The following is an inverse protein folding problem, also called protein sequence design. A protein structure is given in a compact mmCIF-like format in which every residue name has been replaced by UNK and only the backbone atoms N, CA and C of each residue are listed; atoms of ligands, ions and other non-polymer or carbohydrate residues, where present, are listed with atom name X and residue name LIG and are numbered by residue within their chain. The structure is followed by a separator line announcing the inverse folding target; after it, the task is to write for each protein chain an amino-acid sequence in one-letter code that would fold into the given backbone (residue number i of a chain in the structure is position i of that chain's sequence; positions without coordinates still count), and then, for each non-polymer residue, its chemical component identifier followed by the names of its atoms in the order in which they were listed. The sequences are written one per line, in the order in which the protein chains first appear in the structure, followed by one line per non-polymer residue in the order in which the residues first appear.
data_IF_121360393764
#
_entry.id   IF_121360393764
#
_cell.length_a   1.000
_cell.length_b   1.000
_cell.length_c   1.000
_cell.angle_alpha   90.00
_cell.angle_beta   90.00
_cell.angle_gamma   90.00
#
_symmetry.space_group_name_H-M   'P 1'
#
loop_
_entity.id
_entity.type
_entity.pdbx_description
1 polymer ?
#
# COMPACT_ATOMS: atom_id res chain seq x y z
N UNK A 1 31.18 6.33 5.19
CA UNK A 1 30.11 5.79 4.47
C UNK A 1 28.65 6.51 4.40
N UNK A 2 28.32 6.63 3.15
CA UNK A 2 27.14 7.32 2.67
C UNK A 2 25.77 7.53 3.81
N UNK A 3 25.51 8.72 3.73
CA UNK A 3 23.92 8.25 3.81
C UNK A 3 23.43 8.68 2.64
N UNK A 4 22.61 7.27 2.40
CA UNK A 4 21.82 7.36 1.04
C UNK A 4 20.51 7.76 1.06
N UNK A 5 20.26 9.05 1.92
CA UNK A 5 18.94 9.52 1.55
C UNK A 5 19.49 11.17 0.89
N UNK A 6 20.97 11.61 0.72
CA UNK A 6 21.44 12.43 -0.40
C UNK A 6 21.19 11.60 -2.21
N UNK A 7 21.22 10.52 -2.15
CA UNK A 7 21.36 10.09 -3.60
C UNK A 7 19.80 9.63 -3.53
N UNK A 8 18.86 9.46 -3.01
CA UNK A 8 17.77 9.24 -3.29
C UNK A 8 16.85 10.51 -3.51
N UNK A 9 17.57 11.75 -2.73
CA UNK A 9 17.56 13.47 -4.37
C UNK A 9 17.59 13.12 -5.61
N UNK A 10 18.39 12.38 -6.06
CA UNK A 10 18.71 12.75 -7.21
C UNK A 10 18.31 11.93 -8.51
N UNK A 11 17.30 10.90 -8.36
CA UNK A 11 16.02 10.66 -8.87
C UNK A 11 16.50 9.66 -10.14
N UNK A 12 16.30 10.27 -11.30
CA UNK A 12 16.78 9.21 -12.42
C UNK A 12 18.16 9.45 -12.66
N UNK A 13 18.84 10.20 -11.99
CA UNK A 13 20.38 10.28 -12.23
C UNK A 13 20.69 9.40 -11.46
N UNK A 14 20.43 9.29 -10.24
CA UNK A 14 20.50 8.08 -9.13
C UNK A 14 20.16 6.75 -9.77
N UNK A 15 19.93 6.26 -10.95
CA UNK A 15 19.49 4.70 -11.09
C UNK A 15 20.17 5.05 -13.01
N UNK A 16 20.24 5.79 -12.59
CA UNK A 16 21.61 5.72 -14.18
C UNK A 16 22.79 4.82 -14.41
N UNK A 17 22.83 4.05 -15.49
CA UNK A 17 23.44 2.63 -15.10
C UNK A 17 25.00 3.27 -15.01
N UNK A 18 25.12 3.87 -16.22
CA UNK A 18 26.67 4.67 -16.73
C UNK A 18 26.84 5.46 -15.67
N UNK A 19 25.96 6.68 -14.79
CA UNK A 19 26.44 7.57 -14.03
C UNK A 19 26.85 6.57 -12.52
N UNK A 20 26.09 5.73 -12.37
CA UNK A 20 26.32 4.44 -11.32
C UNK A 20 27.71 4.32 -11.46
N UNK A 21 28.11 3.94 -12.49
CA UNK A 21 29.06 2.68 -12.93
C UNK A 21 30.67 3.75 -12.76
N UNK A 22 30.23 5.21 -12.96
CA UNK A 22 31.11 6.19 -13.55
C UNK A 22 31.62 6.64 -11.70
N UNK A 23 30.72 6.45 -11.18
CA UNK A 23 30.59 7.35 -10.08
C UNK A 23 31.36 6.03 -8.96
N UNK A 24 31.45 4.92 -9.49
CA UNK A 24 32.28 3.91 -8.89
C UNK A 24 33.69 3.40 -9.07
N UNK A 25 34.02 4.29 -10.66
CA UNK A 25 35.17 4.23 -10.79
C UNK A 25 36.43 4.86 -10.36
N UNK A 26 35.56 6.74 -9.93
CA UNK A 26 36.77 7.49 -8.91
C UNK A 26 37.08 7.18 -7.98
N UNK A 27 38.62 7.25 -7.95
CA UNK A 27 38.81 6.73 -6.90
C UNK A 27 39.77 8.23 -5.96
N UNK A 28 38.87 9.05 -6.25
CA UNK A 28 39.17 10.42 -5.02
C UNK A 28 37.93 10.87 -4.02
N UNK A 29 38.49 11.36 -3.02
CA UNK A 29 37.89 11.19 -2.21
C UNK A 29 37.01 12.88 -2.36
N UNK A 30 35.74 12.58 -3.01
CA UNK A 30 35.30 13.50 -3.59
C UNK A 30 33.70 13.50 -2.82
N UNK A 31 33.95 14.79 -2.65
CA UNK A 31 31.74 14.68 -2.28
C UNK A 31 30.82 13.99 -3.25
N UNK A 32 29.94 13.51 -2.71
CA UNK A 32 28.33 12.56 -3.53
C UNK A 32 28.37 13.68 -4.87
N UNK A 33 28.54 14.59 -4.74
CA UNK A 33 28.14 16.08 -5.67
C UNK A 33 28.91 15.79 -6.36
N UNK A 34 30.32 16.32 -6.26
CA UNK A 34 31.08 16.48 -7.31
C UNK A 34 31.28 14.71 -8.06
N UNK A 35 31.26 13.94 -7.51
CA UNK A 35 31.14 12.75 -8.11
C UNK A 35 30.12 12.64 -9.47
N UNK A 36 28.28 13.18 -8.95
CA UNK A 36 27.43 13.20 -9.91
C UNK A 36 27.69 14.26 -10.41
N UNK A 37 27.90 15.27 -10.82
CA UNK A 37 28.28 16.46 -11.40
C UNK A 37 29.57 15.75 -12.18
N UNK A 38 30.75 14.78 -11.97
CA UNK A 38 31.66 14.62 -13.08
C UNK A 38 30.64 13.39 -13.97
N UNK A 39 30.30 12.79 -13.49
CA UNK A 39 29.51 11.80 -14.45
C UNK A 39 28.65 12.12 -15.30
N UNK A 40 27.66 12.78 -15.06
CA UNK A 40 26.90 14.08 -15.57
C UNK A 40 27.90 14.53 -16.99
N UNK A 41 28.80 15.38 -16.68
CA UNK A 41 29.73 16.29 -17.34
C UNK A 41 30.43 15.25 -18.96
N UNK A 42 30.51 13.71 -17.71
CA UNK A 42 31.11 12.73 -19.10
C UNK A 42 29.83 12.60 -19.62
N UNK A 43 28.62 12.47 -19.22
CA UNK A 43 27.41 11.93 -20.29
C UNK A 43 26.61 12.23 -21.02
N UNK A 44 27.06 13.17 -20.91
CA UNK A 44 25.66 14.73 -21.21
C UNK A 44 26.77 15.82 -22.37
N UNK A 45 26.64 15.98 -23.23
CA UNK A 45 27.65 17.17 -24.42
C UNK A 45 26.91 18.44 -23.81
N UNK A 46 25.24 18.38 -23.44
CA UNK A 46 25.12 19.39 -22.89
C UNK A 46 23.75 19.26 -22.47
N UNK A 47 23.15 20.78 -21.68
CA UNK A 47 22.06 20.40 -20.70
C UNK A 47 20.76 19.93 -21.18
N UNK A 48 20.44 20.53 -22.56
CA UNK A 48 19.49 19.91 -23.25
C UNK A 48 19.41 18.46 -23.38
N UNK A 49 20.52 18.18 -23.60
CA UNK A 49 20.52 16.15 -24.12
C UNK A 49 19.83 15.91 -22.43
N UNK A 50 20.44 16.32 -21.24
CA UNK A 50 19.71 16.20 -19.98
C UNK A 50 18.38 16.20 -19.95
N UNK A 51 17.68 17.67 -20.30
CA UNK A 51 16.57 17.97 -20.18
C UNK A 51 15.47 17.24 -20.93
N UNK A 52 15.90 16.58 -22.07
CA UNK A 52 15.36 15.76 -23.20
C UNK A 52 14.46 14.31 -22.61
N UNK A 53 15.84 13.97 -21.42
CA UNK A 53 15.28 12.90 -20.59
C UNK A 53 14.26 12.55 -19.40
N UNK A 54 14.67 14.11 -19.51
CA UNK A 54 13.48 14.37 -18.23
C UNK A 54 11.50 13.90 -18.86
N UNK A 55 11.12 12.84 -18.11
CA UNK A 55 9.99 12.74 -18.12
C UNK A 55 8.75 13.01 -17.48
N UNK A 56 7.91 12.99 -17.81
CA UNK A 56 6.34 13.64 -16.97
C UNK A 56 6.67 13.58 -15.27
N UNK A 57 6.58 14.35 -14.42
CA UNK A 57 6.32 13.94 -12.87
C UNK A 57 5.16 14.19 -12.80
N UNK A 58 4.49 13.63 -11.93
CA UNK A 58 3.20 12.85 -11.18
C UNK A 58 2.98 13.24 -9.81
N UNK A 59 4.07 13.59 -9.07
CA UNK A 59 4.13 13.67 -7.65
C UNK A 59 4.79 14.81 -7.11
N UNK A 60 4.73 15.60 -6.30
CA UNK A 60 5.36 16.72 -5.77
C UNK A 60 6.51 15.90 -5.46
N UNK A 61 7.45 14.93 -4.84
CA UNK A 61 8.56 14.52 -4.51
C UNK A 61 9.58 14.39 -6.34
N UNK A 62 8.50 13.95 -6.91
CA UNK A 62 9.00 14.00 -8.61
C UNK A 62 9.29 15.35 -8.88
N UNK A 63 8.48 16.36 -9.01
CA UNK A 63 8.87 17.68 -9.24
C UNK A 63 10.18 18.21 -8.33
N UNK A 64 10.19 18.50 -7.12
CA UNK A 64 11.42 18.17 -6.34
C UNK A 64 12.76 17.29 -7.26
N UNK A 65 12.51 16.32 -7.39
CA UNK A 65 13.69 15.65 -8.45
C UNK A 65 13.64 16.17 -9.53
N UNK A 66 13.02 16.53 -10.23
CA UNK A 66 13.31 17.27 -11.63
C UNK A 66 14.05 18.55 -11.66
N UNK A 67 13.16 19.29 -10.36
CA UNK A 67 13.83 20.25 -10.22
C UNK A 67 15.57 20.17 -9.89
N UNK A 68 15.89 20.05 -9.51
CA UNK A 68 17.35 19.19 -8.81
C UNK A 68 18.04 18.67 -9.98
N UNK A 69 17.51 18.15 -10.71
CA UNK A 69 18.26 17.46 -11.80
C UNK A 69 18.81 18.86 -12.89
N UNK A 70 18.07 19.24 -12.75
CA UNK A 70 17.84 20.66 -13.63
C UNK A 70 19.09 21.40 -13.17
N UNK A 71 19.29 21.50 -11.66
CA UNK A 71 19.95 22.24 -11.34
C UNK A 71 21.49 21.86 -11.28
N UNK A 72 21.58 20.25 -11.14
CA UNK A 72 22.29 19.81 -11.55
C UNK A 72 23.18 19.73 -13.68
N UNK A 73 22.32 20.12 -14.26
CA UNK A 73 22.71 20.33 -15.81
C UNK A 73 22.99 22.13 -15.42
N UNK A 74 22.46 23.07 -15.05
CA UNK A 74 23.09 24.50 -15.15
C UNK A 74 24.32 24.09 -14.80
N UNK A 75 24.90 23.43 -13.07
CA UNK A 75 26.23 23.59 -12.96
C UNK A 75 27.11 22.94 -13.69
N UNK A 76 26.96 22.36 -14.37
CA UNK A 76 27.95 21.56 -14.73
C UNK A 76 27.89 21.92 -16.64
N UNK A 77 27.43 22.73 -16.98
CA UNK A 77 27.10 23.54 -18.42
C UNK A 77 27.02 24.53 -18.49
N UNK A 78 26.99 25.49 -17.07
CA UNK A 78 26.73 27.10 -16.93
C UNK A 78 28.35 27.43 -16.35
N UNK A 79 29.10 27.88 -16.91
CA UNK A 79 30.35 28.92 -16.09
C UNK A 79 29.96 30.31 -15.36
N UNK A 80 29.05 30.14 -15.30
CA UNK A 80 28.52 31.40 -14.40
C UNK A 80 27.95 30.79 -13.02
N UNK A 81 27.73 29.41 -12.59
CA UNK A 81 27.43 28.76 -11.37
C UNK A 81 28.63 28.29 -10.47
N UNK A 82 29.14 28.47 -9.63
CA UNK A 82 30.05 28.33 -8.47
C UNK A 82 30.04 27.41 -7.44
N UNK A 83 28.55 26.98 -7.26
CA UNK A 83 28.45 25.85 -6.38
C UNK A 83 28.06 24.74 -6.98
N UNK A 84 28.50 23.77 -5.97
CA UNK A 84 29.03 22.26 -6.60
C UNK A 84 27.35 21.41 -5.74
N UNK A 85 26.61 22.59 -4.77
CA UNK A 85 25.04 22.00 -4.35
C UNK A 85 24.16 22.27 -4.74
N UNK A 86 23.58 21.71 -5.93
CA UNK A 86 22.15 21.77 -6.85
C UNK A 86 21.09 22.86 -5.72
N UNK A 87 21.14 22.76 -4.84
CA UNK A 87 19.88 22.77 -3.62
C UNK A 87 20.45 24.61 -3.45
N UNK A 88 21.38 24.73 -3.67
CA UNK A 88 22.07 26.15 -3.60
C UNK A 88 21.65 27.43 -5.16
N UNK A 89 21.50 26.44 -5.50
CA UNK A 89 21.26 26.98 -7.47
C UNK A 89 20.26 27.97 -7.17
N UNK A 90 20.00 29.14 -7.82
CA UNK A 90 19.07 30.01 -7.94
C UNK A 90 18.00 29.39 -8.94
N UNK A 91 16.65 29.23 -8.50
CA UNK A 91 15.92 28.45 -9.31
C UNK A 91 15.19 29.91 -10.48
N UNK A 92 16.35 29.71 -11.21
CA UNK A 92 15.66 30.50 -12.78
C UNK A 92 14.32 30.24 -12.94
N UNK A 93 13.47 31.91 -13.67
CA UNK A 93 12.74 31.49 -14.55
C UNK A 93 12.52 30.67 -15.58
N UNK A 94 13.36 30.47 -15.93
CA UNK A 94 13.50 29.08 -17.44
C UNK A 94 13.13 27.69 -16.69
N UNK A 95 14.30 27.59 -15.61
CA UNK A 95 13.53 26.31 -14.96
C UNK A 95 12.16 26.13 -14.77
N UNK A 96 11.73 26.59 -13.89
CA UNK A 96 10.33 27.16 -13.46
C UNK A 96 9.24 26.59 -14.57
N UNK A 97 9.56 27.89 -15.35
CA UNK A 97 8.94 27.22 -16.50
C UNK A 97 9.28 25.69 -17.43
N UNK A 98 9.78 25.36 -17.73
CA UNK A 98 10.12 23.94 -18.22
C UNK A 98 9.87 22.69 -16.82
N UNK A 99 9.51 23.09 -15.62
CA UNK A 99 9.28 22.23 -15.04
C UNK A 99 7.77 22.36 -14.85
N UNK A 100 6.58 23.03 -14.89
CA UNK A 100 5.60 23.66 -14.91
C UNK A 100 5.03 22.53 -16.40
N UNK A 101 6.11 22.63 -17.65
CA UNK A 101 5.34 21.91 -18.43
C UNK A 101 5.34 20.47 -18.75
N UNK A 102 6.43 20.00 -17.86
CA UNK A 102 6.86 18.81 -17.26
C UNK A 102 5.34 18.17 -16.52
N UNK A 103 4.72 19.04 -15.76
CA UNK A 103 3.74 18.43 -14.99
C UNK A 103 2.51 18.17 -15.57
N UNK A 104 1.51 18.24 -14.61
CA UNK A 104 -0.19 17.54 -14.82
C UNK A 104 -1.17 18.54 -14.44
N UNK A 105 -1.69 19.22 -15.65
CA UNK A 105 -2.35 20.22 -16.04
C UNK A 105 -2.79 20.73 -14.19
N UNK A 106 -3.56 19.78 -13.66
CA UNK A 106 -4.02 20.24 -12.65
C UNK A 106 -3.42 21.09 -11.49
N UNK A 107 -1.85 21.04 -11.46
CA UNK A 107 -1.33 21.71 -10.86
C UNK A 107 -0.55 23.02 -11.13
N UNK A 108 -0.60 23.28 -12.32
CA UNK A 108 -0.26 24.41 -13.29
C UNK A 108 -0.53 25.29 -12.95
N UNK A 109 -1.61 25.73 -12.51
CA UNK A 109 -2.51 27.35 -11.99
C UNK A 109 -2.11 27.31 -10.56
N UNK A 110 -1.64 26.59 -9.59
CA UNK A 110 -1.13 26.86 -8.43
C UNK A 110 0.52 27.25 -8.29
N UNK A 111 1.29 26.50 -9.30
CA UNK A 111 2.52 26.54 -9.82
C UNK A 111 3.06 27.85 -10.34
N UNK A 112 1.79 28.67 -11.32
CA UNK A 112 2.01 29.67 -11.86
C UNK A 112 1.88 30.73 -10.87
N UNK A 113 1.07 30.69 -9.82
CA UNK A 113 0.55 31.65 -8.34
C UNK A 113 2.34 31.38 -7.65
N UNK A 114 2.56 30.11 -7.24
CA UNK A 114 3.48 30.13 -6.35
C UNK A 114 5.01 30.69 -6.81
N UNK A 115 4.91 30.93 -8.17
CA UNK A 115 6.43 31.62 -8.47
C UNK A 115 6.27 33.26 -8.77
N UNK A 116 5.30 33.21 -8.40
CA UNK A 116 4.66 35.24 -8.29
C UNK A 116 6.09 35.91 -7.67
N UNK A 117 6.64 35.33 -6.83
CA UNK A 117 7.47 36.28 -5.74
C UNK A 117 8.89 36.25 -6.63
N UNK A 118 9.39 37.75 -6.68
CA UNK A 118 10.41 37.86 -7.59
C UNK A 118 11.52 37.98 -6.52
N UNK A 119 11.60 36.87 -5.71
CA UNK A 119 12.79 37.09 -4.96
C UNK A 119 13.94 35.62 -5.32
N UNK A 120 15.08 35.96 -5.43
CA UNK A 120 16.08 34.77 -5.82
C UNK A 120 15.97 34.03 -4.88
N UNK A 121 15.48 32.75 -5.45
CA UNK A 121 14.42 31.65 -4.52
C UNK A 121 15.75 30.59 -5.02
N UNK A 122 16.47 29.88 -4.12
CA UNK A 122 17.11 28.15 -4.30
C UNK A 122 16.31 27.35 -5.02
N UNK A 123 17.19 26.70 -5.42
CA UNK A 123 15.98 25.08 -5.29
C UNK A 123 15.63 24.43 -4.20
N UNK A 124 16.53 24.57 -3.22
CA UNK A 124 15.77 24.21 -1.59
C UNK A 124 14.82 25.11 -0.99
N UNK A 125 14.43 26.47 -1.83
CA UNK A 125 13.99 27.60 -1.15
C UNK A 125 12.20 26.70 -1.59
N UNK A 126 12.51 26.72 -3.38
CA UNK A 126 11.31 26.09 -3.96
C UNK A 126 10.66 24.46 -3.44
N UNK A 127 11.90 23.80 -3.20
CA UNK A 127 11.37 22.29 -2.86
C UNK A 127 10.63 22.76 -1.35
N UNK A 128 10.91 23.33 -0.42
CA UNK A 128 10.23 23.49 0.65
C UNK A 128 8.99 24.41 0.34
N UNK A 129 8.81 25.10 -0.39
CA UNK A 129 7.07 25.34 -0.79
C UNK A 129 6.46 24.41 -1.51
N UNK A 130 6.75 23.47 -2.44
CA UNK A 130 6.40 22.64 -2.89
C UNK A 130 5.89 21.25 -1.83
N UNK A 131 6.87 21.52 -0.57
CA UNK A 131 6.04 19.87 0.21
C UNK A 131 5.07 20.69 0.93
N UNK A 132 5.35 22.17 1.39
CA UNK A 132 4.42 22.59 1.75
C UNK A 132 3.07 23.16 1.24
N UNK A 133 3.25 23.02 0.28
CA UNK A 133 1.87 22.96 -0.73
C UNK A 133 1.43 21.53 -0.89
N UNK A 134 1.75 20.28 -0.65
CA UNK A 134 1.60 19.03 -0.91
C UNK A 134 1.13 18.51 0.78
N UNK A 135 2.14 19.41 1.38
CA UNK A 135 0.87 18.85 2.91
C UNK A 135 -0.46 19.74 3.50
N UNK A 136 -0.33 20.58 2.42
CA UNK A 136 -1.15 21.93 2.81
C UNK A 136 -2.62 20.77 1.62
N UNK A 137 -2.23 20.35 0.60
CA UNK A 137 -3.19 19.74 -0.21
C UNK A 137 -3.27 18.43 0.59
N UNK A 138 -2.51 17.67 0.28
CA UNK A 138 -3.06 15.93 0.89
C UNK A 138 -3.35 15.97 2.76
N UNK A 139 -2.85 16.86 3.35
CA UNK A 139 -2.78 16.52 4.81
C UNK A 139 -4.20 16.16 5.06
N UNK A 140 -5.05 17.05 4.96
CA UNK A 140 -6.69 16.19 5.53
C UNK A 140 -7.06 14.95 5.17
N UNK A 141 -6.40 14.92 3.97
CA UNK A 141 -6.57 13.13 3.51
C UNK A 141 -5.74 12.28 4.63
N UNK A 142 -5.02 12.48 4.30
CA UNK A 142 -3.81 12.15 5.43
C UNK A 142 -4.66 11.29 6.79
N UNK A 143 -5.27 12.97 7.26
CA UNK A 143 -5.82 12.77 8.31
C UNK A 143 -7.07 11.78 8.48
N UNK A 144 -7.86 11.99 7.48
CA UNK A 144 -8.82 10.75 7.40
C UNK A 144 -8.45 9.45 7.13
N UNK A 145 -7.75 9.20 6.36
CA UNK A 145 -7.21 7.79 6.36
C UNK A 145 -6.34 7.38 7.65
N UNK A 146 -5.42 8.06 8.73
CA UNK A 146 -5.40 7.40 9.78
C UNK A 146 -6.28 7.49 11.08
N UNK A 147 -6.72 8.30 10.73
CA UNK A 147 -8.22 8.21 12.08
C UNK A 147 -9.36 6.73 11.64
N UNK A 148 -9.32 6.44 10.18
CA UNK A 148 -10.15 5.51 9.82
C UNK A 148 -9.01 3.91 10.11
N UNK A 149 -7.79 3.89 9.63
CA UNK A 149 -6.97 3.19 10.02
C UNK A 149 -6.76 2.75 11.67
N UNK A 150 -7.00 3.43 12.58
CA UNK A 150 -7.33 3.80 13.94
C UNK A 150 -8.45 2.83 14.01
N UNK A 151 -9.28 3.31 13.56
CA UNK A 151 -10.76 2.89 14.19
C UNK A 151 -10.60 1.42 13.38
N UNK A 152 -10.12 0.60 12.48
CA UNK A 152 -10.11 -0.27 11.51
C UNK A 152 -9.82 -1.39 12.84
N UNK A 153 -8.81 -1.04 13.18
CA UNK A 153 -7.78 -1.60 14.27
C UNK A 153 -8.00 -1.76 15.61
N UNK A 154 -8.99 -0.58 16.13
CA UNK A 154 -9.50 -0.41 17.53
C UNK A 154 -10.79 -1.89 17.38
N UNK A 155 -11.32 -1.91 15.91
CA UNK A 155 -12.60 -2.95 15.51
C UNK A 155 -11.95 -4.48 15.51
N UNK A 156 -11.02 -4.56 15.00
CA UNK A 156 -10.07 -5.69 15.27
C UNK A 156 -10.04 -6.31 16.68
N UNK A 157 -9.20 -5.76 17.03
CA UNK A 157 -8.86 -5.92 18.57
C UNK A 157 -10.23 -6.02 19.44
N UNK A 158 -11.59 -5.58 19.03
CA UNK A 158 -13.18 -6.06 19.95
C UNK A 158 -13.10 -7.22 19.20
N UNK A 159 -13.30 -7.65 18.02
CA UNK A 159 -13.26 -9.22 17.30
C UNK A 159 -12.62 -10.11 17.74
N UNK A 160 -11.34 -9.95 17.94
CA UNK A 160 -10.33 -10.32 18.63
C UNK A 160 -11.11 -10.98 20.40
N UNK A 161 -11.18 -10.04 21.00
CA UNK A 161 -11.02 -9.85 22.11
C UNK A 161 -12.98 -11.11 22.53
N UNK A 162 -14.09 -10.42 21.47
CA UNK A 162 -15.15 -11.45 21.62
C UNK A 162 -15.09 -12.41 20.93
N UNK A 163 -14.22 -13.19 20.54
CA UNK A 163 -13.59 -14.16 20.30
C UNK A 163 -13.07 -15.42 20.93
N UNK A 164 -12.30 -14.61 21.79
CA UNK A 164 -11.81 -15.28 23.09
C UNK A 164 -12.88 -15.77 24.12
N UNK A 165 -13.92 -14.43 24.45
CA UNK A 165 -14.98 -14.56 25.61
C UNK A 165 -16.15 -15.33 24.66
N UNK A 166 -16.27 -15.35 23.89
CA UNK A 166 -17.40 -16.72 23.19
C UNK A 166 -16.91 -18.23 23.40
N UNK A 167 -15.64 -18.03 23.35
CA UNK A 167 -14.80 -19.36 23.15
C UNK A 167 -14.85 -19.64 24.52
N UNK A 168 -14.44 -19.09 25.85
CA UNK A 168 -14.15 -19.19 27.28
C UNK A 168 -16.09 -19.75 27.20
N UNK A 169 -17.13 -18.86 27.37
CA UNK A 169 -18.14 -19.12 27.37
C UNK A 169 -19.31 -20.70 27.00
N UNK A 170 -18.65 -20.86 25.92
CA UNK A 170 -18.92 -21.97 25.15
C UNK A 170 -18.26 -23.32 26.10
N UNK A 171 -17.22 -23.08 26.82
CA UNK A 171 -16.34 -24.18 27.56
C UNK A 171 -17.39 -24.43 28.59
N UNK A 172 -17.66 -23.01 29.10
CA UNK A 172 -18.50 -23.27 30.43
C UNK A 172 -19.84 -23.83 30.30
N UNK A 173 -20.49 -23.52 29.64
CA UNK A 173 -21.60 -24.09 28.85
C UNK A 173 -21.49 -25.55 28.53
N UNK A 174 -21.04 -26.10 28.65
CA UNK A 174 -20.19 -27.68 27.83
C UNK A 174 -19.92 -28.22 29.49
N UNK A 175 -18.83 -27.50 30.16
CA UNK A 175 -18.67 -28.07 31.06
C UNK A 175 -19.41 -28.57 32.76
N UNK A 176 -20.88 -27.25 32.29
CA UNK A 176 -22.05 -27.50 32.88
C UNK A 176 -23.12 -28.79 32.87
N UNK A 177 -22.90 -28.77 31.30
CA UNK A 177 -23.95 -30.12 30.65
C UNK A 177 -23.05 -31.53 31.19
N UNK A 178 -21.80 -31.29 31.12
CA UNK A 178 -20.85 -32.96 31.31
C UNK A 178 -21.89 -33.25 33.26
N UNK A 179 -21.23 -32.35 34.27
CA UNK A 179 -21.78 -32.01 35.35
C UNK A 179 -23.30 -32.46 36.04
N UNK A 180 -23.98 -32.19 34.77
CA UNK A 180 -25.50 -32.50 35.45
C UNK A 180 -25.78 -34.06 35.16
N UNK A 181 -24.89 -34.48 34.41
CA UNK A 181 -25.01 -36.11 33.91
C UNK A 181 -25.05 -36.93 35.08
N UNK A 182 -24.69 -36.57 36.34
CA UNK A 182 -24.05 -37.28 37.66
C UNK A 182 -25.12 -36.94 38.73
N UNK A 183 -26.41 -38.02 38.47
CA UNK A 183 -26.64 -38.45 39.79
C UNK A 183 -27.93 -39.60 39.58
N UNK A 184 -27.38 -40.89 40.49
CA UNK A 184 -28.80 -41.90 40.69
C UNK A 184 -29.47 -42.49 39.44
N UNK A 185 -29.17 -43.52 39.70
CA UNK A 185 -30.18 -44.61 39.06
C UNK A 185 -30.83 -45.41 39.80
N UNK A 186 -31.77 -45.52 39.59
CA UNK A 186 -33.01 -46.51 40.10
C UNK A 186 -34.18 -45.81 39.66
N UNK A 187 -34.92 -46.43 38.68
CA UNK A 187 -36.56 -46.80 37.98
C UNK A 187 -37.19 -45.61 37.45
N UNK A 188 -37.71 -45.71 36.63
CA UNK A 188 -38.35 -45.30 35.17
C UNK A 188 -39.70 -44.60 35.54
N UNK A 189 -39.84 -43.67 34.81
CA UNK A 189 -40.63 -42.29 34.36
C UNK A 189 -40.29 -41.70 33.09
N UNK A 190 -41.60 -42.08 32.07
CA UNK A 190 -41.85 -41.08 30.83
C UNK A 190 -41.46 -40.06 31.25
N UNK A 191 -40.48 -39.13 30.75
CA UNK A 191 -40.54 -37.83 30.56
C UNK A 191 -39.17 -37.23 29.81
N UNK A 192 -39.97 -36.81 28.74
CA UNK A 192 -39.89 -35.38 27.95
C UNK A 192 -38.62 -35.14 28.20
N UNK A 193 -36.94 -35.07 27.62
CA UNK A 193 -35.81 -34.55 27.47
C UNK A 193 -35.97 -32.79 27.76
N UNK A 194 -35.65 -32.35 28.44
CA UNK A 194 -35.04 -30.74 28.43
C UNK A 194 -33.96 -30.51 27.64
N UNK A 195 -33.68 -31.12 26.58
CA UNK A 195 -32.37 -30.64 25.77
C UNK A 195 -32.64 -29.11 25.11
N UNK A 196 -31.62 -28.87 24.81
CA UNK A 196 -31.87 -27.32 24.23
C UNK A 196 -32.26 -27.46 22.87
N UNK A 197 -33.71 -26.75 22.44
CA UNK A 197 -34.53 -27.00 21.99
C UNK A 197 -33.79 -26.83 20.15
N UNK A 198 -34.23 -28.04 20.00
CA UNK A 198 -33.59 -27.80 18.02
C UNK A 198 -33.61 -26.73 17.44
N UNK A 199 -34.90 -26.12 17.54
CA UNK A 199 -34.47 -24.80 17.09
C UNK A 199 -33.81 -23.65 17.50
N UNK A 200 -33.09 -23.37 18.39
CA UNK A 200 -32.19 -22.80 18.66
C UNK A 200 -30.49 -23.40 18.46
N UNK A 201 -30.44 -24.29 18.56
CA UNK A 201 -29.58 -25.06 17.58
C UNK A 201 -29.20 -24.82 16.21
N UNK A 202 -30.37 -24.68 15.35
CA UNK A 202 -30.85 -24.52 14.35
C UNK A 202 -30.56 -23.04 14.08
N UNK A 203 -30.75 -22.40 14.35
CA UNK A 203 -30.37 -20.52 14.39
C UNK A 203 -29.35 -20.38 14.70
N UNK A 204 -28.45 -20.78 15.10
CA UNK A 204 -27.17 -20.47 15.43
C UNK A 204 -26.45 -21.07 13.85
N UNK A 205 -26.34 -22.17 13.69
CA UNK A 205 -25.70 -23.65 12.45
C UNK A 205 -25.94 -22.14 11.59
N UNK A 206 -27.41 -21.28 11.16
CA UNK A 206 -27.84 -20.55 10.18
C UNK A 206 -27.26 -19.31 9.74
N UNK A 207 -26.74 -18.83 11.14
CA UNK A 207 -26.15 -17.39 11.57
C UNK A 207 -24.32 -17.44 10.85
N UNK A 208 -24.05 -19.38 10.89
CA UNK A 208 -22.40 -19.78 10.84
C UNK A 208 -22.74 -19.77 9.08
N UNK A 209 -23.94 -19.74 8.25
CA UNK A 209 -23.87 -19.68 6.79
C UNK A 209 -23.59 -21.00 5.62
N UNK A 210 -24.04 -22.14 7.04
CA UNK A 210 -23.54 -23.24 6.24
C UNK A 210 -24.79 -23.58 5.63
N UNK A 211 -24.56 -24.39 4.33
CA UNK A 211 -25.58 -25.32 3.71
C UNK A 211 -26.81 -25.79 3.84
N UNK A 212 -28.16 -25.96 4.06
CA UNK A 212 -28.91 -26.02 5.05
C UNK A 212 -29.69 -27.35 4.53
N UNK A 213 -29.28 -27.77 2.81
CA UNK A 213 -29.98 -28.84 2.03
C UNK A 213 -29.46 -29.96 2.43
N UNK A 214 -28.45 -30.13 3.32
CA UNK A 214 -27.97 -31.61 3.80
C UNK A 214 -28.21 -31.89 5.10
N UNK A 215 -29.34 -31.92 5.80
CA UNK A 215 -29.59 -31.11 7.18
C UNK A 215 -30.94 -31.35 7.60
N UNK A 216 -31.76 -31.58 6.74
CA UNK A 216 -33.10 -31.90 7.45
C UNK A 216 -33.69 -33.00 7.55
N UNK A 217 -32.61 -34.11 8.25
CA UNK A 217 -32.61 -35.23 8.32
C UNK A 217 -32.03 -35.85 9.89
N UNK A 218 -31.29 -34.82 9.89
CA UNK A 218 -29.96 -35.42 11.08
C UNK A 218 -30.21 -35.31 12.49
N UNK A 219 -29.59 -35.86 13.35
CA UNK A 219 -30.10 -35.91 14.77
C UNK A 219 -29.15 -34.83 15.94
N UNK A 220 -29.92 -34.58 16.44
CA UNK A 220 -29.32 -33.44 17.56
C UNK A 220 -27.96 -33.80 18.29
N UNK A 221 -27.48 -34.98 18.01
CA UNK A 221 -26.19 -35.03 18.61
C UNK A 221 -25.21 -35.14 17.04
N UNK A 222 -25.66 -35.21 16.11
CA UNK A 222 -25.05 -34.85 15.11
C UNK A 222 -24.56 -33.31 14.94
N UNK A 223 -25.23 -32.60 15.05
CA UNK A 223 -25.53 -31.34 15.01
C UNK A 223 -24.73 -30.53 16.19
N UNK A 224 -24.82 -31.22 17.13
CA UNK A 224 -23.81 -30.67 18.68
C UNK A 224 -21.97 -30.97 18.63
N UNK A 225 -22.08 -32.34 17.77
CA UNK A 225 -20.45 -32.43 17.24
C UNK A 225 -20.09 -32.05 16.73
N UNK A 226 -20.72 -31.13 15.71
CA UNK A 226 -20.53 -30.51 14.59
C UNK A 226 -20.01 -28.54 15.14
N UNK A 227 -20.86 -28.52 16.00
CA UNK A 227 -20.66 -27.88 16.55
C UNK A 227 -19.07 -27.30 17.90
N UNK A 228 -19.22 -28.49 17.76
CA UNK A 228 -17.62 -29.23 18.93
C UNK A 228 -16.20 -28.38 17.10
N UNK A 229 -16.98 -29.43 16.17
CA UNK A 229 -15.94 -29.27 15.50
C UNK A 229 -15.35 -27.66 14.67
N UNK A 230 -16.44 -27.05 14.49
CA UNK A 230 -16.64 -25.43 14.45
C UNK A 230 -15.79 -24.86 15.42
N UNK A 231 -15.80 -24.79 16.61
CA UNK A 231 -15.42 -24.63 17.42
C UNK A 231 -13.72 -24.90 17.74
N UNK A 232 -13.34 -26.26 17.73
CA UNK A 232 -11.84 -26.47 17.54
C UNK A 232 -11.26 -25.86 16.15
N UNK A 233 -11.69 -24.95 15.05
CA UNK A 233 -10.68 -24.69 14.42
C UNK A 233 -10.14 -25.57 13.12
N UNK A 234 -10.83 -27.06 13.39
CA UNK A 234 -10.38 -27.81 12.49
C UNK A 234 -11.22 -27.88 11.01
N UNK A 235 -10.68 -26.42 10.36
CA UNK A 235 -10.80 -26.55 8.33
C UNK A 235 -10.69 -27.71 8.16
N UNK A 236 -11.76 -28.74 8.00
CA UNK A 236 -11.22 -29.69 6.87
C UNK A 236 -11.14 -28.70 5.78
N UNK A 237 -10.91 -28.67 5.07
CA UNK A 237 -9.78 -28.73 3.76
C UNK A 237 -10.66 -29.01 2.76
N UNK A 238 -11.56 -27.91 1.92
CA UNK A 238 -11.38 -28.68 0.61
C UNK A 238 -13.00 -28.92 0.12
N UNK A 239 -14.06 -28.17 -0.09
CA UNK A 239 -15.02 -28.31 -1.30
C UNK A 239 -15.33 -27.31 -1.87
N UNK A 240 -14.97 -26.08 -2.33
CA UNK A 240 -15.21 -25.31 -3.84
C UNK A 240 -14.97 -26.18 -5.01
N UNK A 241 -16.19 -26.59 -4.83
CA UNK A 241 -16.93 -27.05 -6.41
C UNK A 241 -16.91 -25.51 -7.30
N UNK A 242 -15.63 -25.14 -7.58
CA UNK A 242 -15.04 -24.52 -8.63
C UNK A 242 -15.80 -24.88 -10.16
N UNK A 243 -16.88 -24.63 -10.22
CA UNK A 243 -17.53 -24.88 -11.29
C UNK A 243 -16.93 -24.26 -13.11
N UNK A 244 -15.85 -24.69 -13.34
CA UNK A 244 -14.66 -24.96 -14.60
C UNK A 244 -15.97 -24.53 -15.51
N UNK A 245 -15.97 -23.58 -16.46
CA UNK A 245 -16.64 -23.61 -17.19
C UNK A 245 -15.41 -23.98 -18.97
N UNK A 246 -15.71 -25.17 -18.95
CA UNK A 246 -15.31 -25.47 -20.31
C UNK A 246 -15.04 -24.66 -21.78
N UNK A 247 -14.34 -24.24 -22.56
CA UNK A 247 -14.03 -23.42 -23.13
C UNK A 247 -15.15 -24.18 -24.69
N UNK A 248 -15.97 -23.19 -24.76
CA UNK A 248 -16.79 -23.34 -26.41
C UNK A 248 -15.77 -23.70 -27.56
N UNK A 249 -15.80 -25.00 -28.25
CA UNK A 249 -14.94 -25.20 -29.06
C UNK A 249 -15.69 -24.26 -30.41
N UNK A 250 -15.47 -23.15 -30.69
CA UNK A 250 -15.95 -22.92 -32.26
C UNK A 250 -15.31 -23.32 -32.90
N UNK A 251 -15.69 -24.70 -33.62
CA UNK A 251 -15.19 -25.02 -35.10
C UNK A 251 -15.75 -24.46 -36.24
N UNK A 252 -14.99 -23.94 -36.72
CA UNK A 252 -15.62 -23.40 -38.53
C UNK A 252 -14.30 -23.60 -39.00
N UNK A 253 -14.71 -24.68 -40.47
CA UNK A 253 -13.83 -25.19 -41.28
C UNK A 253 -13.71 -24.06 -42.21
N UNK A 254 -12.43 -24.06 -42.70
CA UNK A 254 -12.33 -23.49 -44.02
C UNK A 254 -13.16 -23.85 -45.48
N UNK A 255 -13.17 -23.09 -46.25
CA UNK A 255 -13.31 -23.15 -47.60
C UNK A 255 -13.24 -22.47 -48.54
N UNK A 256 -12.04 -21.90 -49.40
CA UNK A 256 -11.52 -21.54 -50.73
C UNK A 256 -12.81 -20.79 -51.06
N UNK A 257 -12.90 -19.75 -51.69
CA UNK A 257 -12.56 -19.90 -53.34
C UNK A 257 -11.98 -17.98 -53.59
#
# INVERSE_FOLDING_TARGET
MLDGTEARHLGSLSHDPVIDQEMMREAHPCSLWERVLGSVAQRYLCADDLYMQQTQWKTIEQKIQRLREMAVAEIVFSDEINTRNPDLVPCTPVMWRKLVRLGPQEYSSALAIMKRDDTEETVLDMAKKLRTYADAVHGPTHARIAALETQVRGLADKIEENHKELKQDILQISAVQVRGSGTTRKRSLDREGKGIPQAKLWSFLCDCRKNMKRWDRESTDAMMQQLHELLDGKTVRGNSSKKEAAPVTQKNKDNQA
#
